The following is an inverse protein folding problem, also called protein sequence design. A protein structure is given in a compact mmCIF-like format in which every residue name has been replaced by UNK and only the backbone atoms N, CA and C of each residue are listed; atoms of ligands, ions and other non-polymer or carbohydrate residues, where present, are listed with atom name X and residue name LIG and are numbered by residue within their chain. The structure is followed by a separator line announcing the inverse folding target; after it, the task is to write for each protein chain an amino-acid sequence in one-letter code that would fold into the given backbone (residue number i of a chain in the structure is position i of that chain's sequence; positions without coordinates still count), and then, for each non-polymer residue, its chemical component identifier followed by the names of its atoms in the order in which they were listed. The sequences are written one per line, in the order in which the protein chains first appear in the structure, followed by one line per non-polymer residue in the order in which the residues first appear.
data_IF_561203909730
#
_entry.id   IF_561203909730
#
_cell.length_a   1.000
_cell.length_b   1.000
_cell.length_c   1.000
_cell.angle_alpha   90.00
_cell.angle_beta   90.00
_cell.angle_gamma   90.00
#
_symmetry.space_group_name_H-M   'P 1'
#
loop_
_entity.id
_entity.type
_entity.pdbx_description
1 polymer ?
#
# COMPACT_ATOMS: atom_id res chain seq x y z
N UNK A 1 21.62 8.59 15.92
CA UNK A 1 20.74 9.12 15.25
C UNK A 1 19.96 8.75 14.72
N UNK A 2 18.67 8.31 15.06
CA UNK A 2 17.76 7.39 14.63
C UNK A 2 16.00 7.38 15.16
N UNK A 3 16.02 8.47 15.62
CA UNK A 3 14.74 9.04 15.89
C UNK A 3 14.05 9.77 14.83
N UNK A 4 14.49 10.18 13.82
CA UNK A 4 13.54 10.91 12.94
C UNK A 4 12.80 9.82 11.58
N UNK A 5 13.02 8.78 11.81
CA UNK A 5 12.50 8.50 10.34
C UNK A 5 11.11 7.95 10.26
N UNK A 6 10.56 7.08 11.70
CA UNK A 6 9.50 6.74 12.27
C UNK A 6 8.71 8.17 12.68
N UNK A 7 9.07 9.24 13.13
CA UNK A 7 8.16 10.26 13.21
C UNK A 7 7.59 11.07 12.05
N UNK A 8 8.60 11.02 11.15
CA UNK A 8 8.76 11.62 9.39
C UNK A 8 7.49 10.72 8.87
N UNK A 9 7.41 9.41 8.74
CA UNK A 9 6.39 8.48 8.41
C UNK A 9 4.89 9.01 8.86
N UNK A 10 4.65 9.07 10.69
CA UNK A 10 3.91 9.42 11.24
C UNK A 10 3.15 10.83 10.78
N UNK A 11 4.00 11.58 10.48
CA UNK A 11 3.94 12.91 10.24
C UNK A 11 3.45 12.73 8.43
N UNK A 12 3.68 11.87 7.96
CA UNK A 12 3.93 12.01 6.37
C UNK A 12 2.08 11.11 6.03
N UNK A 13 2.07 10.22 6.55
CA UNK A 13 0.64 9.79 6.75
C UNK A 13 -0.71 10.32 7.31
N UNK A 14 -0.16 11.64 8.34
CA UNK A 14 -1.47 12.35 9.09
C UNK A 14 -1.73 13.43 8.04
N UNK A 15 -0.92 14.14 7.12
CA UNK A 15 -1.12 15.13 6.11
C UNK A 15 -2.00 13.96 5.22
N UNK A 16 -2.25 12.61 4.78
CA UNK A 16 -2.52 11.76 4.17
C UNK A 16 -3.90 11.81 4.06
N UNK A 17 -4.25 11.69 5.61
CA UNK A 17 -5.72 11.01 5.62
C UNK A 17 -6.77 10.63 4.99
N UNK A 18 -6.59 11.52 3.62
CA UNK A 18 -8.06 11.07 2.32
C UNK A 18 -7.76 9.39 1.96
N UNK A 19 -6.41 9.15 2.04
CA UNK A 19 -6.50 8.40 0.88
C UNK A 19 -7.06 6.88 1.72
N UNK A 20 -7.65 6.73 2.80
CA UNK A 20 -7.59 5.60 3.30
C UNK A 20 -9.74 5.38 2.99
N UNK A 21 -10.00 5.78 1.84
CA UNK A 21 -11.45 5.66 1.53
C UNK A 21 -11.68 4.65 0.75
N UNK A 22 -11.73 3.49 1.09
CA UNK A 22 -12.18 2.35 0.50
C UNK A 22 -13.68 2.80 0.10
N UNK A 23 -14.30 3.52 0.91
CA UNK A 23 -15.70 3.25 1.11
C UNK A 23 -16.68 4.51 0.44
N UNK A 24 -16.69 5.50 -0.29
CA UNK A 24 -17.86 6.53 -0.44
C UNK A 24 -17.09 7.54 -1.53
N UNK A 25 -16.72 7.01 -2.86
CA UNK A 25 -16.47 7.62 -3.93
C UNK A 25 -15.95 9.21 -3.74
N UNK A 26 -13.99 9.39 -3.87
CA UNK A 26 -13.89 10.32 -4.47
C UNK A 26 -12.29 9.95 -5.01
N UNK A 27 -13.07 8.97 -6.01
CA UNK A 27 -12.75 8.34 -7.46
C UNK A 27 -11.27 9.29 -8.07
N UNK A 28 -10.52 10.28 -7.57
CA UNK A 28 -9.95 11.25 -7.97
C UNK A 28 -8.37 10.92 -8.41
N UNK A 29 -8.13 10.54 -10.05
CA UNK A 29 -6.86 9.72 -10.39
C UNK A 29 -5.88 10.29 -9.58
N UNK A 30 -5.01 11.58 -8.78
CA UNK A 30 -4.59 11.44 -7.59
C UNK A 30 -4.21 10.65 -6.81
N UNK A 31 -5.34 10.01 -6.15
CA UNK A 31 -5.56 9.34 -5.14
C UNK A 31 -4.75 7.78 -5.28
N UNK A 32 -5.42 7.32 -6.65
CA UNK A 32 -4.47 6.33 -6.88
C UNK A 32 -3.13 6.68 -7.38
N UNK A 33 -2.78 7.25 -7.93
CA UNK A 33 -1.44 7.85 -8.17
C UNK A 33 -0.25 7.53 -6.60
N UNK A 34 -0.95 8.78 -5.76
CA UNK A 34 -0.45 8.67 -4.34
C UNK A 34 -0.03 7.44 -3.37
N UNK A 35 -1.34 6.48 -3.83
CA UNK A 35 -0.89 5.02 -2.84
C UNK A 35 -0.03 3.94 -4.12
N UNK A 36 -0.23 4.08 -5.53
CA UNK A 36 1.03 3.58 -6.49
C UNK A 36 2.42 4.29 -6.09
N UNK A 37 2.60 5.38 -5.98
CA UNK A 37 3.77 6.25 -5.35
C UNK A 37 4.54 5.42 -4.17
N UNK A 38 3.42 5.12 -3.35
CA UNK A 38 3.98 4.68 -1.83
C UNK A 38 3.92 2.92 -2.75
N UNK A 39 3.68 2.47 -3.16
CA UNK A 39 3.61 1.07 -3.01
C UNK A 39 5.04 0.78 -3.80
N UNK A 40 5.47 1.83 -4.81
CA UNK A 40 6.63 1.31 -5.63
C UNK A 40 7.59 2.11 -5.15
N UNK A 41 7.70 2.99 -4.08
CA UNK A 41 9.00 3.25 -3.72
C UNK A 41 9.28 3.80 -2.43
N UNK A 42 8.18 2.74 -1.55
CA UNK A 42 8.45 2.87 -0.01
C UNK A 42 8.13 1.01 0.40
N UNK A 43 8.95 0.62 1.61
CA UNK A 43 8.58 -0.50 1.91
C UNK A 43 7.95 -0.24 3.05
N UNK A 44 7.16 -1.26 3.51
CA UNK A 44 5.96 -1.34 4.40
C UNK A 44 6.22 -2.64 5.70
N UNK A 45 6.11 -2.51 6.72
CA UNK A 45 5.49 -3.20 7.77
C UNK A 45 4.02 -3.78 7.54
N UNK A 46 3.88 -4.96 7.09
CA UNK A 46 1.95 -5.30 7.11
C UNK A 46 1.15 -5.07 8.40
N UNK A 47 1.94 -5.57 9.75
CA UNK A 47 1.27 -4.87 10.79
C UNK A 47 1.21 -3.42 11.45
N UNK A 48 2.03 -3.12 11.26
CA UNK A 48 1.72 -1.31 11.14
C UNK A 48 0.83 -1.03 9.47
N UNK A 49 0.68 -1.76 8.68
CA UNK A 49 0.18 -0.61 7.53
C UNK A 49 -1.59 -1.38 7.83
N UNK A 50 -1.89 -2.37 8.28
CA UNK A 50 -3.19 -3.13 8.53
C UNK A 50 -3.72 -2.25 10.02
N UNK A 51 -2.60 -1.89 11.09
CA UNK A 51 -2.95 -1.07 12.03
C UNK A 51 -3.29 0.42 11.46
N UNK A 52 -2.76 0.72 10.54
CA UNK A 52 -3.10 2.40 10.18
C UNK A 52 -4.59 1.84 9.27
N UNK A 53 -4.44 1.48 8.91
CA UNK A 53 -5.60 1.32 7.51
C UNK A 53 -6.93 1.23 9.14
N UNK A 54 -6.84 -0.05 9.51
CA UNK A 54 -8.16 0.09 10.47
C UNK A 54 -8.36 1.17 11.39
N UNK A 55 -7.08 2.29 11.98
CA UNK A 55 -7.37 3.04 12.88
C UNK A 55 -8.51 4.66 11.68
N UNK A 56 -7.84 4.38 10.15
CA UNK A 56 -8.69 5.29 9.38
C UNK A 56 -10.16 4.89 9.30
N UNK A 57 -10.42 3.97 9.32
CA UNK A 57 -11.48 3.33 8.90
C UNK A 57 -12.54 3.41 10.49
N UNK A 58 -11.37 3.06 11.55
CA UNK A 58 -12.38 3.90 12.87
C UNK A 58 -12.80 4.95 13.32
N UNK A 59 -11.67 5.98 12.79
CA UNK A 59 -12.01 7.29 12.94
C UNK A 59 -12.73 8.10 12.08
N UNK A 60 -13.26 7.03 11.03
CA UNK A 60 -14.23 8.13 10.14
C UNK A 60 -15.31 7.68 10.10
N UNK A 61 -15.40 6.33 11.10
CA UNK A 61 -16.77 5.55 11.17
C UNK A 61 -17.55 5.22 10.02
N UNK A 62 -16.82 4.56 9.34
CA UNK A 62 -17.25 3.94 8.03
C UNK A 62 -16.54 2.69 8.13
N UNK A 63 -17.15 1.74 7.83
CA UNK A 63 -17.31 -0.10 7.68
C UNK A 63 -15.94 0.03 6.76
N UNK A 64 -14.51 -1.07 6.64
CA UNK A 64 -14.00 -1.98 6.12
C UNK A 64 -14.24 -2.49 4.88
N UNK A 65 -14.70 -2.18 2.95
CA UNK A 65 -15.22 -3.18 2.55
C UNK A 65 -14.15 -4.22 2.20
N UNK A 66 -14.43 -5.34 2.09
CA UNK A 66 -13.61 -6.59 2.27
C UNK A 66 -13.12 -6.94 0.59
N UNK A 67 -13.98 -5.98 -0.07
CA UNK A 67 -13.78 -5.89 -1.73
C UNK A 67 -13.84 -4.25 -2.59
N UNK A 68 -13.02 -4.04 -2.56
CA UNK A 68 -13.65 -2.34 -3.04
C UNK A 68 -13.45 -2.10 -4.60
N UNK A 69 -14.89 -1.85 -5.07
CA UNK A 69 -15.19 -2.24 -6.77
C UNK A 69 -14.19 -1.28 -7.17
N UNK A 70 -13.64 -0.26 -6.48
CA UNK A 70 -12.44 0.41 -7.22
C UNK A 70 -11.09 -0.23 -7.70
N UNK A 71 -10.87 -1.30 -7.31
CA UNK A 71 -9.60 -2.54 -7.31
C UNK A 71 -10.50 -3.41 -8.40
N UNK A 72 -11.30 -3.63 -9.01
CA UNK A 72 -11.86 -4.82 -9.95
C UNK A 72 -11.73 -4.21 -11.13
N UNK A 73 -11.40 -5.14 -12.15
CA UNK A 73 -10.97 -5.79 -13.65
C UNK A 73 -12.00 -4.24 -14.16
N UNK A 74 -13.16 -4.51 -13.94
CA UNK A 74 -14.76 -3.40 -14.23
C UNK A 74 -14.38 -2.26 -14.09
N UNK A 75 -13.81 -1.51 -13.36
CA UNK A 75 -13.28 -0.30 -12.83
C UNK A 75 -12.34 0.32 -13.49
N UNK A 76 -11.13 -1.00 -13.53
CA UNK A 76 -10.22 -0.26 -14.06
C UNK A 76 -10.09 -0.60 -15.77
N UNK A 77 -10.63 -1.27 -16.79
CA UNK A 77 -10.81 -1.33 -18.17
C UNK A 77 -12.12 -0.32 -18.10
N UNK A 78 -12.85 0.71 -17.51
CA UNK A 78 -13.90 1.66 -17.81
C UNK A 78 -12.83 2.85 -18.71
N UNK A 79 -13.44 2.68 -19.74
CA UNK A 79 -12.98 3.37 -21.09
C UNK A 79 -12.91 4.94 -20.20
N UNK A 80 -14.11 5.71 -19.49
CA UNK A 80 -13.65 7.18 -19.24
C UNK A 80 -12.92 7.23 -17.65
N UNK A 81 -12.61 6.33 -16.92
CA UNK A 81 -11.44 6.43 -15.79
C UNK A 81 -10.44 6.11 -16.74
N UNK A 82 -10.11 5.18 -17.90
CA UNK A 82 -8.91 5.42 -18.71
C UNK A 82 -8.53 6.83 -19.06
N UNK A 83 -9.23 7.20 -20.00
CA UNK A 83 -9.60 9.17 -20.30
C UNK A 83 -8.94 9.91 -19.21
N UNK A 84 -9.51 9.53 -18.23
CA UNK A 84 -9.67 10.60 -16.75
C UNK A 84 -8.16 10.21 -16.25
N UNK A 85 -7.20 9.12 -16.20
CA UNK A 85 -6.03 8.53 -16.05
C UNK A 85 -4.70 9.09 -16.53
N UNK A 86 -5.19 9.04 -17.82
CA UNK A 86 -4.41 9.94 -19.71
C UNK A 86 -3.91 11.48 -18.86
N UNK A 87 -5.28 11.77 -18.89
CA UNK A 87 -5.34 13.72 -18.76
C UNK A 87 -4.51 13.52 -17.40
N UNK A 88 -4.82 13.10 -16.32
CA UNK A 88 -4.22 13.01 -15.08
C UNK A 88 -2.68 13.45 -15.22
N UNK A 89 -2.22 12.11 -15.68
CA UNK A 89 -0.64 12.16 -16.18
C UNK A 89 -0.05 13.36 -17.17
N UNK A 90 -0.50 13.44 -18.36
CA UNK A 90 -0.50 14.24 -19.17
C UNK A 90 -0.50 15.80 -18.15
N UNK A 91 -1.50 16.16 -17.36
CA UNK A 91 -1.49 17.55 -16.50
C UNK A 91 -0.59 17.79 -15.41
N UNK A 92 0.09 16.60 -14.94
CA UNK A 92 1.03 16.65 -14.08
C UNK A 92 2.50 16.58 -14.12
N UNK A 93 2.71 15.94 -16.07
CA UNK A 93 4.11 15.93 -16.59
C UNK A 93 4.68 14.26 -15.58
N UNK A 94 3.50 13.68 -15.39
CA UNK A 94 4.33 12.48 -14.39
C UNK A 94 4.86 11.21 -15.17
N UNK A 95 6.12 11.21 -15.99
CA UNK A 95 6.45 10.99 -16.61
C UNK A 95 7.08 9.24 -16.30
N UNK A 96 7.27 8.99 -15.06
CA UNK A 96 7.59 7.58 -14.47
C UNK A 96 6.36 6.74 -14.02
N UNK A 97 5.03 7.17 -14.34
CA UNK A 97 3.86 6.04 -14.06
C UNK A 97 3.56 5.10 -15.11
N UNK A 98 2.72 4.24 -14.72
CA UNK A 98 1.87 3.48 -15.53
C UNK A 98 1.13 4.11 -16.51
N UNK A 99 1.18 3.22 -17.89
CA UNK A 99 0.82 3.84 -19.09
C UNK A 99 -0.80 4.16 -18.94
N UNK A 100 -0.95 3.39 -17.87
CA UNK A 100 -2.90 2.57 -17.69
C UNK A 100 -3.42 3.08 -16.62
N UNK A 101 -4.54 3.29 -16.31
CA UNK A 101 -4.87 2.76 -15.13
C UNK A 101 -5.11 1.80 -13.96
N UNK A 102 -4.87 0.29 -15.19
CA UNK A 102 -4.98 -1.02 -15.08
C UNK A 102 -4.04 -1.32 -14.37
N UNK A 103 -2.80 -1.12 -14.95
CA UNK A 103 -1.77 -1.51 -13.80
C UNK A 103 -1.19 -0.66 -12.71
N UNK A 104 -1.61 0.46 -12.71
CA UNK A 104 -1.78 0.80 -11.61
C UNK A 104 -2.30 0.50 -10.22
N UNK A 105 -3.94 0.21 -10.92
CA UNK A 105 -4.79 -0.60 -9.70
C UNK A 105 -4.06 -2.13 -9.88
N UNK A 106 -3.28 -2.74 -10.14
CA UNK A 106 -3.24 -4.04 -10.21
C UNK A 106 -1.99 -3.94 -8.61
N UNK A 107 -1.06 -2.87 -8.95
CA UNK A 107 -0.10 -2.75 -7.58
C UNK A 107 -0.81 -2.49 -6.74
N UNK A 108 -1.67 -1.65 -6.58
CA UNK A 108 -2.60 -0.82 -5.40
C UNK A 108 -3.35 -1.71 -5.25
N UNK A 109 -4.00 -2.99 -5.58
CA UNK A 109 -4.67 -3.97 -5.35
C UNK A 109 -3.76 -5.15 -4.30
N UNK A 110 -2.56 -5.40 -5.48
CA UNK A 110 -1.48 -6.45 -4.48
C UNK A 110 -0.77 -6.10 -3.60
N UNK A 111 -0.83 -4.32 -3.08
CA UNK A 111 -0.26 -3.47 -2.13
C UNK A 111 -1.36 -3.69 -0.68
N UNK A 112 -2.89 -3.59 -1.04
CA UNK A 112 -3.97 -3.02 0.00
C UNK A 112 -4.14 -4.58 -0.02
N UNK A 113 -4.86 -5.25 -0.91
CA UNK A 113 -6.13 -6.30 -0.59
C UNK A 113 -5.39 -7.21 0.37
N UNK A 114 -4.43 -7.86 0.31
CA UNK A 114 -3.87 -8.64 1.21
C UNK A 114 -3.96 -8.27 3.10
N UNK A 115 -3.80 -6.85 3.11
CA UNK A 115 -4.30 -6.60 4.39
C UNK A 115 -4.96 -6.11 4.77
N UNK A 116 -6.40 -5.73 3.99
CA UNK A 116 -7.80 -5.53 3.87
C UNK A 116 -8.21 -6.99 4.51
N UNK A 117 -8.08 -7.77 3.53
CA UNK A 117 -8.34 -9.31 3.79
C UNK A 117 -8.35 -10.07 5.32
N UNK A 118 -6.80 -9.85 5.69
CA UNK A 118 -6.47 -9.97 7.31
C UNK A 118 -7.07 -9.39 7.91
N UNK A 119 -7.15 -8.17 7.70
CA UNK A 119 -8.90 -7.48 8.74
C UNK A 119 -9.55 -7.61 9.12
N UNK A 120 -10.87 -8.59 7.68
CA UNK A 120 -11.73 -8.55 7.45
C UNK A 120 -11.94 -10.11 8.34
N UNK A 121 -10.67 -10.80 8.16
CA UNK A 121 -10.89 -12.66 8.84
C UNK A 121 -10.64 -12.25 10.43
N UNK A 122 -10.17 -11.12 10.92
CA UNK A 122 -9.65 -10.90 12.15
C UNK A 122 -8.25 -11.23 12.29
N UNK A 123 -7.45 -11.76 11.30
CA UNK A 123 -5.93 -12.18 11.05
C UNK A 123 -4.88 -10.70 11.53
N UNK A 124 -3.62 -11.28 12.00
CA UNK A 124 -2.39 -10.37 11.67
C UNK A 124 -2.23 -10.54 10.26
N UNK A 125 -1.59 -9.63 9.93
CA UNK A 125 -0.79 -9.20 9.35
C UNK A 125 0.57 -8.81 9.26
N UNK A 126 1.45 -10.35 9.15
CA UNK A 126 2.80 -10.25 9.63
C UNK A 126 3.58 -10.29 8.14
N UNK A 127 3.80 -9.55 7.20
CA UNK A 127 4.19 -9.63 5.65
C UNK A 127 5.21 -8.05 6.07
N UNK A 128 6.39 -8.46 5.14
CA UNK A 128 6.49 -7.40 4.62
C UNK A 128 7.28 -6.99 3.00
N UNK A 129 6.48 -5.66 2.50
CA UNK A 129 6.66 -4.78 1.56
C UNK A 129 7.72 -4.44 1.28
N UNK A 130 8.60 -5.01 -0.16
CA UNK A 130 9.87 -4.29 -0.61
C UNK A 130 8.93 -3.18 -1.93
N UNK A 131 9.59 -2.16 -2.13
CA UNK A 131 9.12 -1.29 -3.01
C UNK A 131 8.68 -2.17 -4.23
N UNK A 132 7.71 -1.39 -4.79
CA UNK A 132 6.94 -2.34 -6.28
C UNK A 132 6.43 -4.07 -5.69
N UNK A 133 6.52 -4.13 -4.40
CA UNK A 133 6.20 -5.82 -4.03
C UNK A 133 6.79 -6.62 -4.46
N UNK A 134 6.69 -8.26 -4.26
CA UNK A 134 5.18 -8.41 -3.40
C UNK A 134 5.42 -8.49 -1.93
N UNK A 135 4.66 -8.73 -1.20
CA UNK A 135 4.34 -9.19 -0.07
C UNK A 135 5.29 -10.19 0.13
N UNK A 136 6.41 -10.40 1.22
CA UNK A 136 7.17 -11.59 1.80
C UNK A 136 6.63 -11.84 3.12
N UNK A 137 6.39 -12.84 3.33
CA UNK A 137 6.42 -13.84 5.10
C UNK A 137 7.56 -13.42 5.59
N UNK A 138 7.38 -12.86 7.03
CA UNK A 138 8.27 -12.05 7.86
C UNK A 138 9.33 -13.52 8.64
N UNK A 139 8.98 -14.74 7.89
CA UNK A 139 9.74 -15.82 8.29
C UNK A 139 10.72 -16.09 7.05
N UNK A 140 12.01 -15.25 7.27
CA UNK A 140 13.02 -15.82 6.33
C UNK A 140 14.40 -15.18 7.68
N UNK A 141 13.71 -15.42 8.95
CA UNK A 141 15.41 -15.53 9.76
C UNK A 141 15.85 -16.62 10.44
N UNK A 142 16.01 -17.44 9.33
CA UNK A 142 17.05 -18.89 9.54
C UNK A 142 17.70 -19.26 8.85
N UNK A 143 19.07 -18.86 8.63
CA UNK A 143 19.86 -18.64 7.91
C UNK A 143 21.26 -17.86 8.17
N UNK A 144 21.37 -17.79 9.60
CA UNK A 144 22.98 -17.49 10.44
C UNK A 144 23.56 -18.41 10.25
N UNK A 145 24.49 -18.48 9.45
CA UNK A 145 25.67 -19.73 10.13
C UNK A 145 26.37 -19.65 11.26
N UNK A 146 26.43 -20.48 12.03
CA UNK A 146 26.57 -20.78 13.57
C UNK A 146 28.32 -19.75 13.60
N UNK A 147 28.01 -18.37 14.19
CA UNK A 147 29.88 -17.94 14.69
C UNK A 147 30.52 -18.88 15.13
N UNK A 148 31.32 -19.28 14.21
CA UNK A 148 32.70 -19.41 14.89
C UNK A 148 33.33 -19.20 15.92
N UNK A 149 32.70 -19.78 17.14
CA UNK A 149 33.39 -19.43 18.48
C UNK A 149 34.80 -20.58 18.84
N UNK A 150 35.83 -19.75 18.69
CA UNK A 150 37.23 -20.94 19.39
C UNK A 150 37.12 -21.98 19.40
N UNK A 151 38.33 -22.24 18.48
CA UNK A 151 39.39 -23.52 18.48
C UNK A 151 40.81 -22.80 19.11
N UNK A 152 41.15 -23.25 20.31
CA UNK A 152 42.15 -22.36 20.70
C UNK A 152 43.40 -23.97 20.00
N UNK A 153 45.02 -23.59 19.37
CA UNK A 153 45.80 -23.81 19.62
C UNK A 153 47.24 -22.76 20.42
#
# INVERSE_FOLDING_TARGET
MTRNVAASVRQRLLNRARMVYLGAINSRMKDFYDIWLLATRFAFDGSLLARAIRETFYRRQTTLPVAPFAFSDAFAQDREKQAQWIAFIRRHHLEDTPTTLHETIQIIAAFLQPAIYALSEGQPFDRYWRPGGPWLSSNSQQNRPPTAQGSPQ
#
